data_IF_021438399997
#
_entry.id   IF_021438399997
#
_cell.length_a   1.000
_cell.length_b   1.000
_cell.length_c   1.000
_cell.angle_alpha   90.00
_cell.angle_beta   90.00
_cell.angle_gamma   90.00
#
_symmetry.space_group_name_H-M   'P 1'
#
loop_
_entity.id
_entity.type
_entity.pdbx_description
1 polymer ?
#
# COMPACT_ATOMS: atom_id res chain seq x y z
N UNK A 1 27.64 -66.05 -5.93
CA UNK A 1 28.06 -66.28 -6.48
C UNK A 1 27.88 -67.16 -7.49
N UNK A 2 28.46 -67.04 -8.77
CA UNK A 2 28.09 -67.67 -10.18
C UNK A 2 26.93 -66.68 -10.72
N UNK A 3 26.64 -66.04 -11.81
CA UNK A 3 26.99 -66.43 -12.91
C UNK A 3 26.26 -67.62 -14.15
N UNK A 4 25.83 -67.49 -14.93
CA UNK A 4 25.87 -66.13 -16.19
C UNK A 4 24.74 -66.30 -17.39
N UNK A 5 24.88 -65.70 -17.80
CA UNK A 5 24.49 -65.06 -19.77
C UNK A 5 24.53 -66.20 -20.41
N UNK A 6 23.36 -66.73 -21.09
CA UNK A 6 23.22 -65.84 -22.38
C UNK A 6 21.93 -66.06 -23.46
N UNK A 7 21.34 -65.52 -24.46
CA UNK A 7 20.95 -65.51 -25.76
C UNK A 7 21.88 -66.81 -26.47
N UNK A 8 20.84 -67.27 -27.44
CA UNK A 8 20.27 -67.02 -28.11
C UNK A 8 19.28 -68.40 -28.96
N UNK A 9 18.21 -67.97 -29.37
CA UNK A 9 17.29 -69.04 -30.56
C UNK A 9 16.15 -68.88 -31.01
N UNK A 10 16.02 -68.13 -32.19
CA UNK A 10 14.99 -68.02 -33.11
C UNK A 10 14.04 -68.89 -33.66
N UNK A 11 12.97 -68.15 -33.66
CA UNK A 11 12.05 -68.19 -34.61
C UNK A 11 11.00 -67.00 -34.89
N UNK A 12 10.79 -66.58 -36.20
CA UNK A 12 10.05 -65.31 -37.11
C UNK A 12 8.72 -65.55 -37.26
N UNK A 13 7.73 -64.35 -37.02
CA UNK A 13 6.89 -64.28 -38.43
C UNK A 13 5.90 -62.81 -37.90
N UNK A 14 6.27 -61.61 -38.70
CA UNK A 14 5.47 -60.79 -39.17
C UNK A 14 3.85 -60.05 -38.41
N UNK A 15 3.74 -58.73 -38.64
CA UNK A 15 4.15 -58.04 -39.50
C UNK A 15 3.33 -56.59 -39.26
N UNK A 16 3.37 -55.45 -39.78
CA UNK A 16 2.72 -54.21 -40.07
C UNK A 16 3.07 -52.85 -39.27
N UNK A 17 4.15 -52.10 -39.32
CA UNK A 17 4.35 -51.52 -40.32
C UNK A 17 4.52 -49.49 -39.86
N UNK A 18 5.58 -49.39 -39.91
CA UNK A 18 6.25 -48.12 -40.79
C UNK A 18 5.68 -46.50 -40.73
N UNK A 19 6.53 -45.87 -40.76
CA UNK A 19 7.45 -45.19 -41.41
C UNK A 19 7.45 -43.66 -40.65
N UNK A 20 8.78 -43.57 -40.17
CA UNK A 20 10.58 -42.99 -40.72
C UNK A 20 9.75 -40.92 -40.95
N UNK A 21 11.01 -40.46 -40.62
CA UNK A 21 12.21 -40.35 -40.85
C UNK A 21 12.96 -39.08 -40.21
N UNK A 22 14.11 -39.36 -39.51
CA UNK A 22 14.76 -38.25 -39.11
C UNK A 22 15.38 -37.54 -40.38
N UNK A 23 15.74 -35.88 -40.33
CA UNK A 23 16.99 -35.76 -39.64
C UNK A 23 17.62 -34.07 -40.41
N UNK A 24 18.03 -33.63 -39.31
CA UNK A 24 19.23 -33.44 -39.67
C UNK A 24 19.07 -31.75 -40.12
N UNK A 25 20.11 -30.85 -39.40
CA UNK A 25 21.45 -29.93 -39.71
C UNK A 25 21.30 -28.60 -41.08
N UNK A 26 21.25 -27.63 -41.02
CA UNK A 26 21.90 -26.61 -40.42
C UNK A 26 21.97 -24.96 -40.81
N UNK A 27 22.35 -24.36 -40.25
CA UNK A 27 22.82 -22.75 -40.80
C UNK A 27 22.23 -21.80 -41.23
N UNK A 28 22.40 -20.61 -40.91
CA UNK A 28 22.44 -18.92 -41.39
C UNK A 28 21.50 -18.08 -41.06
N UNK A 29 21.41 -17.13 -40.28
CA UNK A 29 21.75 -15.49 -40.17
C UNK A 29 20.94 -14.62 -40.57
N UNK A 30 20.98 -13.52 -39.68
CA UNK A 30 20.38 -12.13 -40.36
C UNK A 30 18.87 -11.44 -40.63
N UNK A 31 17.72 -11.11 -39.98
CA UNK A 31 17.26 -10.38 -39.78
C UNK A 31 15.94 -9.75 -38.95
N UNK A 32 15.96 -8.78 -38.11
CA UNK A 32 15.30 -7.48 -37.88
C UNK A 32 13.73 -7.80 -36.94
N UNK A 33 13.64 -7.45 -35.59
CA UNK A 33 12.75 -7.07 -35.56
C UNK A 33 11.11 -7.62 -35.78
N UNK A 34 10.83 -8.28 -34.90
CA UNK A 34 9.13 -7.74 -33.81
C UNK A 34 8.85 -8.95 -32.93
N UNK A 35 9.02 -8.38 -31.80
CA UNK A 35 8.28 -9.66 -30.88
C UNK A 35 7.33 -8.60 -30.43
N UNK A 36 6.29 -9.05 -30.77
CA UNK A 36 4.69 -9.24 -29.92
C UNK A 36 4.90 -9.51 -28.76
N UNK A 37 4.19 -8.81 -27.80
CA UNK A 37 3.65 -9.25 -26.18
C UNK A 37 3.43 -10.72 -26.37
N UNK A 38 4.08 -11.39 -25.63
CA UNK A 38 3.10 -12.74 -24.74
C UNK A 38 1.89 -12.05 -24.11
N UNK A 39 0.72 -12.42 -24.05
CA UNK A 39 -0.39 -12.59 -23.37
C UNK A 39 -0.46 -12.92 -22.15
N UNK A 40 -1.12 -12.07 -20.62
CA UNK A 40 -0.61 -12.66 -19.73
C UNK A 40 -1.85 -14.04 -19.52
N UNK A 41 -1.42 -14.69 -19.34
CA UNK A 41 -1.98 -15.87 -18.89
C UNK A 41 -2.25 -15.63 -17.03
N UNK A 42 -4.38 -15.00 -17.36
CA UNK A 42 -4.33 -14.90 -15.97
C UNK A 42 -4.35 -15.93 -15.11
N UNK A 43 -3.37 -15.93 -13.87
CA UNK A 43 -3.08 -16.95 -12.55
C UNK A 43 -4.48 -15.59 -11.84
N UNK A 44 -5.55 -16.52 -11.30
CA UNK A 44 -6.26 -16.00 -10.21
C UNK A 44 -5.94 -15.82 -8.72
N UNK A 45 -5.26 -14.42 -8.62
CA UNK A 45 -4.99 -14.27 -7.88
C UNK A 45 -6.33 -14.23 -7.03
N UNK A 46 -6.27 -14.68 -5.67
CA UNK A 46 -7.11 -14.37 -4.63
C UNK A 46 -6.83 -13.38 -3.60
N UNK A 47 -7.56 -12.62 -4.19
CA UNK A 47 -8.11 -11.15 -3.44
C UNK A 47 -8.01 -11.38 -2.21
N UNK A 48 -6.84 -11.40 -1.00
CA UNK A 48 -6.71 -11.37 0.30
C UNK A 48 -8.00 -11.00 1.35
N UNK A 49 -8.77 -10.06 1.14
CA UNK A 49 -9.31 -9.28 1.41
C UNK A 49 -10.92 -9.38 1.46
N UNK A 50 -11.45 -9.77 1.24
CA UNK A 50 -12.88 -9.74 0.33
C UNK A 50 -13.57 -10.54 1.77
N UNK A 51 -13.85 -9.50 2.58
CA UNK A 51 -14.68 -9.15 3.71
C UNK A 51 -15.56 -8.86 3.89
N UNK A 52 -14.65 -7.27 4.79
CA UNK A 52 -14.61 -6.25 5.48
C UNK A 52 -15.46 -5.25 4.22
N UNK A 53 -16.79 -5.44 3.86
CA UNK A 53 -17.42 -4.21 2.97
C UNK A 53 -18.85 -3.87 3.74
N UNK A 54 -18.95 -4.30 5.37
CA UNK A 54 -19.90 -3.83 5.77
C UNK A 54 -20.04 -3.44 7.12
N UNK A 55 -19.98 -2.09 7.38
CA UNK A 55 -20.73 -1.16 8.65
C UNK A 55 -19.85 -1.19 9.78
N UNK A 56 -19.02 -0.52 9.49
CA UNK A 56 -18.53 0.43 10.60
C UNK A 56 -18.50 2.37 10.71
N UNK A 57 -19.33 2.89 10.49
CA UNK A 57 -19.27 4.38 10.47
C UNK A 57 -20.46 5.25 11.15
N UNK A 58 -20.64 4.79 12.17
CA UNK A 58 -22.01 5.91 12.58
C UNK A 58 -20.64 6.75 13.62
N UNK A 59 -20.65 8.00 12.92
CA UNK A 59 -20.10 9.11 12.99
C UNK A 59 -20.93 9.97 13.41
N UNK A 60 -21.64 10.63 14.65
CA UNK A 60 -22.85 11.48 14.67
C UNK A 60 -22.33 12.61 14.16
N UNK A 61 -21.78 13.11 13.15
CA UNK A 61 -20.94 14.11 12.41
C UNK A 61 -22.08 14.05 11.37
N UNK A 62 -22.62 15.68 10.88
CA UNK A 62 -23.92 15.83 9.90
C UNK A 62 -22.70 15.32 8.31
N UNK A 63 -21.35 15.75 8.54
CA UNK A 63 -20.71 15.95 7.39
C UNK A 63 -19.77 14.86 7.33
N UNK A 64 -19.33 14.21 6.55
CA UNK A 64 -18.15 13.66 5.77
C UNK A 64 -16.97 14.31 5.28
N UNK A 65 -15.86 14.25 6.42
CA UNK A 65 -14.26 14.93 6.03
C UNK A 65 -13.46 14.39 4.79
N UNK A 66 -13.56 14.78 3.88
CA UNK A 66 -12.04 13.66 2.52
C UNK A 66 -11.05 14.94 2.07
N UNK A 67 -10.09 14.10 2.37
CA UNK A 67 -8.77 14.86 1.83
C UNK A 67 -8.08 14.55 0.41
N UNK A 68 -8.58 15.04 -0.55
CA UNK A 68 -7.68 13.99 -1.95
C UNK A 68 -6.90 14.33 -1.62
N UNK A 69 -5.61 13.00 -2.16
CA UNK A 69 -4.31 12.96 -2.39
C UNK A 69 -4.05 12.17 -3.70
N UNK A 70 -3.13 12.77 -4.39
CA UNK A 70 -3.23 12.75 -6.11
C UNK A 70 -1.66 12.72 -7.00
N UNK A 71 -1.47 11.96 -7.52
CA UNK A 71 -0.27 11.98 -8.18
C UNK A 71 -0.85 12.52 -9.71
N UNK A 72 0.04 13.55 -10.12
CA UNK A 72 -0.66 14.55 -12.04
C UNK A 72 1.06 14.92 -11.84
N UNK A 73 0.88 15.12 -14.05
CA UNK A 73 1.94 15.15 -14.73
C UNK A 73 2.20 16.32 -14.06
N UNK A 74 3.10 16.73 -14.91
CA UNK A 74 4.14 18.34 -14.52
C UNK A 74 3.63 18.86 -15.55
N UNK A 75 3.04 20.42 -14.73
CA UNK A 75 2.19 21.08 -15.79
C UNK A 75 3.45 22.74 -15.98
N UNK A 76 4.71 22.27 -16.22
CA UNK A 76 5.33 23.12 -15.78
C UNK A 76 5.51 24.91 -16.69
N UNK A 77 4.32 24.60 -17.91
CA UNK A 77 4.36 25.39 -18.87
C UNK A 77 2.79 25.57 -18.98
N UNK A 78 2.07 25.94 -18.11
CA UNK A 78 1.00 25.77 -18.42
C UNK A 78 0.67 27.27 -17.00
N UNK A 79 0.10 28.11 -17.26
CA UNK A 79 -0.37 28.81 -15.95
C UNK A 79 -2.02 28.29 -15.53
N UNK A 80 -1.68 28.75 -14.55
CA UNK A 80 -3.33 27.30 -14.23
C UNK A 80 -2.98 26.91 -13.01
N UNK A 81 -4.18 26.05 -12.27
CA UNK A 81 -3.62 25.13 -11.29
C UNK A 81 -4.69 23.87 -11.32
N UNK A 82 -4.04 22.52 -10.95
CA UNK A 82 -5.47 21.48 -10.79
C UNK A 82 -6.11 21.60 -9.52
N UNK A 83 -7.16 21.30 -9.79
CA UNK A 83 -8.43 21.06 -9.09
C UNK A 83 -8.98 19.69 -9.05
N UNK A 84 -10.01 19.45 -7.76
CA UNK A 84 -10.93 18.29 -8.15
C UNK A 84 -12.40 19.12 -8.32
N UNK A 85 -13.24 18.36 -9.55
CA UNK A 85 -14.49 19.08 -9.73
C UNK A 85 -15.25 17.61 -9.50
N UNK A 86 -16.61 17.96 -9.21
CA UNK A 86 -17.70 16.54 -9.27
C UNK A 86 -19.08 17.30 -8.81
N UNK A 87 -20.24 16.70 -9.46
CA UNK A 87 -21.40 16.79 -8.93
C UNK A 87 -22.06 17.14 -8.01
N UNK A 88 -21.51 17.36 -7.26
CA UNK A 88 -22.09 18.31 -5.76
C UNK A 88 -21.55 19.60 -5.95
N UNK A 89 -22.30 20.61 -4.89
CA UNK A 89 -21.91 21.66 -4.44
C UNK A 89 -20.45 21.79 -4.12
N UNK A 90 -20.04 20.76 -3.21
CA UNK A 90 -18.85 20.95 -2.69
C UNK A 90 -17.51 20.55 -3.28
N UNK A 91 -18.14 20.05 -4.37
CA UNK A 91 -16.91 20.08 -5.83
C UNK A 91 -17.32 20.92 -6.53
N UNK A 92 -17.76 21.85 -6.92
CA UNK A 92 -18.04 22.81 -7.68
C UNK A 92 -19.57 22.61 -9.10
N UNK A 93 -20.28 21.79 -8.71
CA UNK A 93 -21.23 21.04 -9.65
C UNK A 93 -20.34 20.99 -11.10
N UNK A 94 -19.32 19.98 -11.32
CA UNK A 94 -18.59 20.20 -12.43
C UNK A 94 -18.30 21.22 -13.19
N UNK A 95 -18.30 22.66 -12.39
CA UNK A 95 -18.20 24.02 -13.05
C UNK A 95 -17.46 25.10 -12.54
N UNK A 96 -17.26 24.88 -11.14
CA UNK A 96 -17.07 25.94 -10.27
C UNK A 96 -15.79 25.31 -9.95
N UNK A 97 -14.57 25.92 -9.50
CA UNK A 97 -13.23 25.60 -9.42
C UNK A 97 -12.11 26.13 -7.82
N UNK A 98 -13.42 25.34 -7.08
CA UNK A 98 -13.35 25.16 -5.28
C UNK A 98 -12.80 24.45 -4.62
N UNK A 99 -12.46 23.37 -5.29
CA UNK A 99 -11.66 22.50 -4.12
C UNK A 99 -9.77 22.48 -5.07
N UNK A 100 -9.18 23.17 -4.82
CA UNK A 100 -7.55 23.93 -5.54
C UNK A 100 -6.54 22.34 -5.06
N UNK A 101 -6.08 22.37 -6.05
CA UNK A 101 -4.94 21.15 -5.02
C UNK A 101 -3.80 21.57 -4.82
N UNK A 102 -2.89 21.79 -4.36
CA UNK A 102 -1.32 22.16 -3.74
C UNK A 102 -0.24 21.28 -3.39
N UNK A 103 0.65 21.68 -4.07
CA UNK A 103 2.06 20.60 -3.61
C UNK A 103 2.50 21.18 -2.23
N UNK A 104 3.30 20.54 -1.50
CA UNK A 104 3.99 20.64 -0.52
C UNK A 104 5.43 21.71 -1.06
N UNK A 105 5.28 23.44 -0.60
CA UNK A 105 6.48 23.81 -0.72
C UNK A 105 8.36 23.04 -0.34
N UNK A 106 9.08 22.38 -1.38
CA UNK A 106 10.13 21.54 -0.65
C UNK A 106 11.14 22.76 -0.57
N UNK A 107 11.81 22.55 0.13
CA UNK A 107 13.20 23.78 0.35
C UNK A 107 14.32 23.23 -0.53
N UNK A 108 14.36 22.23 -1.06
CA UNK A 108 15.27 22.10 -1.63
C UNK A 108 15.04 22.19 -3.63
N UNK A 109 15.57 23.34 -4.35
CA UNK A 109 15.82 23.49 -5.67
C UNK A 109 15.48 21.85 -6.67
N UNK A 110 14.45 22.76 -7.76
CA UNK A 110 14.42 21.98 -8.88
C UNK A 110 13.38 20.88 -9.48
N UNK A 111 12.57 20.29 -8.59
CA UNK A 111 11.91 19.26 -8.93
C UNK A 111 10.45 19.29 -8.15
N UNK A 112 9.18 19.99 -8.90
CA UNK A 112 8.11 20.15 -8.18
C UNK A 112 7.59 18.59 -8.27
N UNK A 113 7.50 18.07 -6.88
CA UNK A 113 6.75 17.07 -6.79
C UNK A 113 5.56 16.27 -7.62
N UNK A 114 5.17 15.37 -8.12
CA UNK A 114 4.22 14.68 -8.66
C UNK A 114 2.95 14.38 -8.03
N UNK A 115 3.12 14.87 -6.55
CA UNK A 115 2.25 14.78 -5.19
C UNK A 115 1.70 15.89 -5.19
N UNK A 116 0.18 15.57 -5.51
CA UNK A 116 -1.21 16.81 -5.04
C UNK A 116 -1.95 16.51 -3.51
N UNK A 117 -2.25 17.53 -3.46
CA UNK A 117 -3.29 17.54 -2.19
C UNK A 117 -4.16 18.77 -2.21
N UNK A 118 -5.47 18.03 -1.61
CA UNK A 118 -6.81 19.07 -1.16
C UNK A 118 -6.86 19.17 0.13
N UNK A 119 -6.81 20.72 0.65
CA UNK A 119 -7.58 20.84 1.92
C UNK A 119 -9.14 20.37 2.66
N UNK A 120 -8.90 19.59 3.90
CA UNK A 120 -9.99 19.26 3.76
C UNK A 120 -11.50 19.25 3.52
N UNK A 121 -12.23 18.61 2.64
CA UNK A 121 -13.61 19.11 2.01
C UNK A 121 -14.50 18.72 3.15
N UNK A 122 -15.49 19.12 3.70
CA UNK A 122 -17.12 19.04 4.39
C UNK A 122 -17.71 18.48 3.43
N UNK A 123 -18.32 17.61 3.55
CA UNK A 123 -19.36 17.14 2.32
C UNK A 123 -20.41 16.61 3.48
N UNK A 124 -21.63 17.27 3.26
CA UNK A 124 -22.65 16.54 3.73
C UNK A 124 -23.69 15.36 4.01
N UNK A 125 -23.71 14.55 5.14
CA UNK A 125 -24.31 13.05 4.76
C UNK A 125 -25.39 12.79 3.75
N UNK A 126 -26.29 13.65 3.73
CA UNK A 126 -27.26 13.60 2.94
C UNK A 126 -26.57 13.82 1.68
N UNK A 127 -25.76 14.24 1.10
CA UNK A 127 -25.32 14.14 -0.55
C UNK A 127 -24.81 12.64 -0.97
N UNK A 128 -24.74 12.07 -0.09
CA UNK A 128 -24.35 10.41 -0.45
C UNK A 128 -25.59 9.96 -0.32
N UNK A 129 -26.76 10.26 0.54
CA UNK A 129 -28.14 9.59 0.29
C UNK A 129 -28.58 9.58 -0.31
N UNK A 130 -28.63 10.78 -1.32
CA UNK A 130 -29.53 11.22 -2.04
C UNK A 130 -28.75 11.05 -3.58
N UNK A 131 -27.59 11.13 -3.98
CA UNK A 131 -26.73 11.10 -5.12
C UNK A 131 -25.43 10.02 -5.20
N UNK A 132 -25.20 9.53 -5.85
CA UNK A 132 -23.78 8.64 -6.59
C UNK A 132 -22.89 9.68 -6.62
N UNK A 133 -22.07 10.23 -5.98
CA UNK A 133 -21.16 11.44 -5.71
C UNK A 133 -19.71 10.97 -6.63
N UNK A 134 -19.86 11.87 -7.72
CA UNK A 134 -18.33 11.74 -8.28
C UNK A 134 -17.82 12.62 -8.91
N UNK A 135 -16.39 12.45 -8.75
CA UNK A 135 -15.65 13.54 -9.34
C UNK A 135 -14.64 13.52 -10.20
N UNK A 136 -13.88 14.37 -10.96
CA UNK A 136 -12.91 13.89 -11.66
C UNK A 136 -11.86 15.25 -11.57
N UNK A 137 -10.64 15.20 -11.69
CA UNK A 137 -9.16 15.68 -11.26
C UNK A 137 -8.97 16.66 -12.68
N UNK A 138 -8.52 17.87 -13.06
CA UNK A 138 -8.76 18.70 -13.85
C UNK A 138 -8.00 20.19 -13.52
N UNK A 139 -7.54 20.64 -14.68
CA UNK A 139 -6.51 21.75 -14.67
C UNK A 139 -7.59 22.90 -15.29
N UNK A 140 -7.57 23.71 -14.12
CA UNK A 140 -8.35 25.03 -14.73
C UNK A 140 -7.10 26.31 -14.74
N UNK A 141 -7.38 27.37 -15.89
CA UNK A 141 -6.92 28.22 -16.11
C UNK A 141 -7.47 29.68 -16.21
N UNK A 142 -7.46 30.46 -15.00
CA UNK A 142 -8.44 31.56 -14.84
C UNK A 142 -8.05 32.43 -16.29
N UNK A 143 -9.25 33.16 -16.77
CA UNK A 143 -9.09 34.32 -17.57
C UNK A 143 -8.74 35.20 -16.97
N UNK A 144 -7.41 36.07 -17.44
CA UNK A 144 -6.77 37.39 -17.24
C UNK A 144 -8.21 38.09 -16.44
N UNK A 145 -8.47 38.99 -15.63
CA UNK A 145 -8.87 39.72 -15.04
C UNK A 145 -9.05 41.01 -16.59
N UNK A 146 -9.21 41.69 -16.78
CA UNK A 146 -9.47 42.96 -17.28
C UNK A 146 -9.03 43.76 -16.37
N UNK A 147 -8.26 44.14 -15.83
CA UNK A 147 -7.77 45.34 -15.50
C UNK A 147 -7.94 46.60 -16.52
N UNK A 148 -9.40 47.69 -16.17
CA UNK A 148 -9.06 48.39 -17.15
C UNK A 148 -8.08 49.13 -16.65
N UNK A 149 -7.19 49.33 -17.57
CA UNK A 149 -6.19 50.58 -17.74
C UNK A 149 -4.76 49.79 -18.27
N UNK A 150 -5.52 49.96 -19.76
CA UNK A 150 -4.07 49.91 -20.59
C UNK A 150 -3.48 51.52 -20.34
N UNK A 151 -2.00 50.86 -20.16
CA UNK A 151 -1.07 52.13 -19.86
C UNK A 151 -1.17 52.02 -21.08
N UNK A 152 -1.78 52.79 -22.47
CA UNK A 152 -1.37 53.53 -23.57
C UNK A 152 -2.65 54.07 -23.78
N UNK A 153 -2.79 55.23 -23.26
CA UNK A 153 -3.86 56.26 -23.29
C UNK A 153 -2.76 57.60 -22.62
N UNK A 154 -1.72 58.36 -23.81
CA UNK A 154 -1.38 59.00 -23.56
C UNK A 154 -2.50 60.16 -23.90
N UNK A 155 -2.80 61.00 -22.88
CA UNK A 155 -3.73 62.21 -23.58
C UNK A 155 -5.70 61.70 -23.44
N UNK A 156 -5.84 61.55 -22.55
CA UNK A 156 -7.21 62.72 -21.92
C UNK A 156 -7.63 62.42 -20.18
N UNK A 157 -7.77 63.68 -19.56
CA UNK A 157 -8.27 63.25 -18.44
C UNK A 157 -9.56 62.46 -17.85
N UNK A 158 -9.30 61.45 -17.20
CA UNK A 158 -10.46 61.19 -16.59
C UNK A 158 -11.27 62.11 -15.20
N UNK A 159 -12.25 62.51 -15.09
CA UNK A 159 -12.90 62.92 -14.15
C UNK A 159 -13.77 61.93 -13.21
N UNK A 160 -14.12 61.89 -12.23
CA UNK A 160 -15.25 60.83 -11.87
C UNK A 160 -14.81 59.32 -11.24
N UNK A 161 -14.64 59.09 -9.82
CA UNK A 161 -14.03 58.17 -9.15
C UNK A 161 -15.70 57.47 -8.71
N UNK A 162 -15.75 56.57 -9.49
CA UNK A 162 -16.56 55.64 -9.20
C UNK A 162 -15.60 53.98 -8.89
N UNK A 163 -15.41 53.96 -7.51
CA UNK A 163 -14.57 52.81 -7.03
C UNK A 163 -16.10 51.47 -6.64
N UNK A 164 -16.10 50.46 -7.80
CA UNK A 164 -17.00 49.79 -7.93
C UNK A 164 -15.67 48.63 -6.59
N UNK A 165 -16.37 48.27 -5.67
CA UNK A 165 -16.40 47.61 -4.89
C UNK A 165 -16.72 46.22 -4.98
N UNK A 166 -15.53 45.39 -5.37
CA UNK A 166 -15.68 44.19 -6.00
C UNK A 166 -15.64 43.50 -4.55
N UNK A 167 -16.84 42.48 -4.48
CA UNK A 167 -16.77 41.22 -3.63
C UNK A 167 -15.71 40.35 -4.42
N UNK A 168 -15.30 39.86 -3.22
CA UNK A 168 -14.52 38.56 -3.54
C UNK A 168 -15.07 37.33 -3.65
N UNK A 169 -16.34 37.23 -3.39
CA UNK A 169 -17.31 36.05 -3.54
C UNK A 169 -17.84 35.78 -5.73
N UNK A 170 -17.34 36.68 -6.34
CA UNK A 170 -17.85 35.99 -8.10
C UNK A 170 -16.67 34.88 -7.93
N UNK A 171 -17.29 33.88 -8.55
CA UNK A 171 -16.58 32.74 -9.11
C UNK A 171 -15.36 32.90 -10.10
N UNK A 172 -14.49 32.57 -10.32
CA UNK A 172 -13.45 32.50 -10.52
C UNK A 172 -13.58 32.22 -12.16
N UNK A 173 -14.08 32.95 -12.99
CA UNK A 173 -14.11 32.76 -14.47
C UNK A 173 -12.66 32.37 -15.42
N UNK A 174 -13.01 31.17 -16.21
CA UNK A 174 -11.87 30.42 -16.54
C UNK A 174 -12.05 28.92 -17.36
N UNK A 175 -11.23 28.49 -17.73
CA UNK A 175 -11.41 26.89 -18.81
C UNK A 175 -11.08 26.38 -18.07
N UNK A 176 -11.84 25.21 -18.14
CA UNK A 176 -11.54 23.58 -16.89
C UNK A 176 -10.97 22.94 -18.70
N UNK A 177 -9.77 22.10 -18.16
CA UNK A 177 -8.86 21.04 -18.94
C UNK A 177 -9.26 20.08 -18.24
N UNK A 178 -10.48 18.50 -18.35
CA UNK A 178 -10.06 17.48 -17.71
C UNK A 178 -9.22 16.65 -18.47
N UNK A 179 -9.14 15.41 -17.30
CA UNK A 179 -7.81 14.46 -17.54
C UNK A 179 -8.48 13.51 -18.99
N UNK A 180 -7.81 13.00 -19.61
CA UNK A 180 -7.74 12.49 -20.97
C UNK A 180 -8.66 11.28 -20.70
N UNK A 181 -9.90 11.08 -21.65
CA UNK A 181 -10.98 10.17 -21.47
C UNK A 181 -11.73 10.55 -20.28
N UNK A 182 -12.07 11.70 -19.48
CA UNK A 182 -12.69 12.31 -18.39
C UNK A 182 -12.72 11.36 -17.96
N UNK A 183 -11.98 10.46 -17.04
CA UNK A 183 -12.57 9.27 -15.96
C UNK A 183 -13.38 9.84 -14.62
N UNK A 184 -14.54 9.49 -14.81
CA UNK A 184 -15.41 9.77 -13.76
C UNK A 184 -14.99 8.51 -12.41
N UNK A 185 -14.63 9.03 -11.42
CA UNK A 185 -14.22 8.67 -10.25
C UNK A 185 -15.81 8.49 -9.17
N UNK A 186 -15.75 7.09 -8.32
CA UNK A 186 -16.75 7.35 -7.55
C UNK A 186 -16.39 7.80 -6.22
N UNK A 187 -16.83 8.83 -5.03
CA UNK A 187 -16.68 8.88 -3.87
C UNK A 187 -17.36 8.56 -2.76
N UNK A 188 -16.97 7.44 -2.31
CA UNK A 188 -17.50 6.50 -1.49
C UNK A 188 -17.47 7.09 -0.49
N UNK A 189 -18.80 7.25 0.36
CA UNK A 189 -19.12 7.46 1.77
C UNK A 189 -18.68 6.76 3.17
N UNK A 190 -17.16 7.55 3.15
CA UNK A 190 -16.03 7.16 3.68
C UNK A 190 -15.23 8.44 4.10
N UNK A 191 -15.30 9.18 5.20
CA UNK A 191 -14.13 9.72 6.13
C UNK A 191 -12.86 9.34 5.50
N UNK A 192 -11.65 10.79 5.24
CA UNK A 192 -10.29 10.41 5.15
C UNK A 192 -10.28 10.73 4.11
N UNK A 193 -8.49 10.28 3.47
CA UNK A 193 -8.06 10.16 2.47
C UNK A 193 -8.96 9.45 0.82
N UNK A 194 -9.06 9.91 -0.02
CA UNK A 194 -8.66 9.55 -1.42
C UNK A 194 -7.44 9.68 -1.71
N UNK A 195 -6.98 8.53 -2.38
CA UNK A 195 -5.85 8.59 -3.08
C UNK A 195 -5.82 7.90 -4.52
N UNK A 196 -5.58 8.98 -5.70
CA UNK A 196 -5.43 8.50 -6.87
C UNK A 196 -4.36 8.60 -7.47
N UNK A 197 -3.80 8.53 -8.65
CA UNK A 197 -3.14 8.89 -10.07
C UNK A 197 -3.98 9.17 -11.40
N UNK A 198 -3.74 10.45 -11.20
CA UNK A 198 -4.42 11.19 -12.65
C UNK A 198 -3.34 10.89 -13.84
N UNK A 199 -3.38 10.06 -14.86
CA UNK A 199 -1.68 10.05 -16.22
C UNK A 199 -1.81 11.00 -16.79
N UNK A 200 -2.93 12.00 -17.77
CA UNK A 200 -2.91 12.39 -18.66
C UNK A 200 -3.61 13.42 -18.71
N UNK A 201 -3.33 15.04 -19.11
CA UNK A 201 -4.13 15.96 -19.44
C UNK A 201 -4.11 16.26 -21.04
N UNK A 202 -4.94 16.67 -21.65
CA UNK A 202 -4.46 17.65 -22.64
C UNK A 202 -5.56 18.98 -22.38
N UNK A 203 -4.46 20.06 -22.41
CA UNK A 203 -4.41 21.36 -21.78
C UNK A 203 -4.52 22.38 -23.15
N UNK A 204 -5.57 22.86 -23.34
CA UNK A 204 -5.41 23.64 -25.20
C UNK A 204 -4.93 22.56 -26.19
N UNK A 205 -3.14 23.08 -26.72
CA UNK A 205 -3.37 21.96 -27.71
C UNK A 205 -1.73 20.69 -27.08
N UNK A 206 -1.38 21.03 -25.69
CA UNK A 206 -0.46 20.44 -25.02
C UNK A 206 -1.30 19.06 -24.79
N UNK A 207 -0.51 17.97 -24.49
CA UNK A 207 -0.76 16.60 -24.36
C UNK A 207 0.55 16.50 -23.19
N UNK A 208 0.06 16.17 -21.52
CA UNK A 208 0.79 16.32 -20.48
C UNK A 208 0.94 14.62 -19.62
N UNK A 209 1.77 14.22 -19.42
CA UNK A 209 1.44 12.65 -18.98
C UNK A 209 2.20 12.51 -17.94
N UNK A 210 1.81 11.46 -16.93
CA UNK A 210 2.75 11.22 -15.87
C UNK A 210 3.94 10.13 -16.54
N UNK A 211 4.92 10.74 -16.51
CA UNK A 211 6.22 9.96 -16.68
C UNK A 211 6.64 8.76 -15.85
N UNK A 212 6.48 9.36 -13.95
CA UNK A 212 7.26 8.51 -13.69
C UNK A 212 6.51 8.70 -11.95
N UNK A 213 6.59 7.97 -11.33
CA UNK A 213 6.31 8.21 -9.94
C UNK A 213 7.54 7.45 -9.02
N UNK A 214 8.95 8.40 -9.07
CA UNK A 214 9.72 8.42 -8.36
C UNK A 214 9.74 8.43 -6.62
N UNK A 215 8.60 9.02 -6.07
CA UNK A 215 8.73 9.16 -4.57
C UNK A 215 7.33 9.03 -4.55
N UNK A 216 6.49 7.89 -3.91
CA UNK A 216 5.54 7.63 -3.22
C UNK A 216 5.52 7.95 -1.92
N UNK A 217 4.52 8.35 -1.73
CA UNK A 217 4.26 9.15 -0.03
C UNK A 217 3.07 8.93 0.22
N UNK A 218 1.97 8.07 -0.31
CA UNK A 218 0.59 7.45 0.27
C UNK A 218 0.72 6.64 1.50
N UNK A 219 1.57 6.29 1.67
CA UNK A 219 1.45 5.11 3.15
C UNK A 219 2.37 6.15 4.35
N UNK A 220 3.69 6.73 3.59
CA UNK A 220 4.15 7.49 4.71
C UNK A 220 3.05 8.59 5.43
N UNK A 221 2.00 8.71 4.48
CA UNK A 221 0.46 10.02 4.63
C UNK A 221 -0.59 9.49 5.51
N UNK A 222 -0.59 8.13 5.88
CA UNK A 222 -1.33 7.42 6.56
C UNK A 222 -0.71 6.97 7.54
N UNK A 223 0.74 6.39 7.89
CA UNK A 223 1.25 6.51 8.82
C UNK A 223 1.52 7.64 9.60
N UNK A 224 1.80 8.86 9.29
CA UNK A 224 2.13 10.21 9.87
C UNK A 224 0.29 10.57 10.54
N UNK A 225 -0.38 10.26 9.92
CA UNK A 225 -1.73 10.48 9.80
C UNK A 225 -2.52 9.92 11.46
N UNK A 226 -2.04 8.44 11.82
CA UNK A 226 -2.55 7.61 12.69
C UNK A 226 -2.56 8.16 14.22
N UNK A 227 -3.39 8.16 14.64
CA UNK A 227 -4.22 8.43 16.47
C UNK A 227 -4.66 7.35 16.76
N UNK A 228 -4.75 7.17 18.28
CA UNK A 228 -5.66 6.20 18.66
C UNK A 228 -6.79 6.15 18.08
N UNK A 229 -7.86 7.39 17.81
CA UNK A 229 -8.83 7.75 17.77
C UNK A 229 -9.26 6.77 16.08
N UNK A 230 -8.35 7.39 15.29
CA UNK A 230 -8.50 6.92 13.52
C UNK A 230 -7.87 5.60 13.35
N UNK A 231 -6.88 5.10 14.00
CA UNK A 231 -6.48 3.98 13.92
C UNK A 231 -7.36 2.70 12.58
N UNK A 232 -8.62 2.50 12.76
CA UNK A 232 -8.89 1.72 12.17
C UNK A 232 -9.57 2.29 10.89
N UNK A 233 -9.53 3.41 10.78
CA UNK A 233 -10.42 4.48 9.50
C UNK A 233 -9.00 4.01 8.68
N UNK A 234 -7.77 4.23 9.62
CA UNK A 234 -6.42 4.30 8.69
C UNK A 234 -6.20 3.12 8.06
N UNK A 235 -6.85 1.86 8.70
CA UNK A 235 -5.92 0.60 8.71
C UNK A 235 -7.03 0.15 7.02
N UNK A 236 -8.39 0.84 6.58
CA UNK A 236 -9.11 0.61 5.81
C UNK A 236 -8.70 1.26 4.70
N UNK A 237 -8.33 2.70 4.62
CA UNK A 237 -7.47 3.76 4.07
C UNK A 237 -6.13 3.01 3.41
N UNK A 238 -5.63 2.46 4.15
CA UNK A 238 -4.17 1.46 3.68
C UNK A 238 -4.88 0.15 2.82
N UNK A 239 -6.01 -0.18 2.81
CA UNK A 239 -6.85 -1.53 2.58
C UNK A 239 -6.77 -1.15 1.26
N UNK A 240 -7.80 0.08 0.91
CA UNK A 240 -8.28 0.16 -0.33
C UNK A 240 -6.35 1.05 -1.31
N UNK A 241 -5.65 2.10 -0.56
CA UNK A 241 -4.58 2.06 -1.07
C UNK A 241 -3.68 0.57 -2.00
N UNK A 242 -3.43 -0.59 -0.81
CA UNK A 242 -2.91 -1.95 -1.44
C UNK A 242 -4.08 -2.20 -2.21
N UNK A 243 -5.43 -1.94 -2.38
CA UNK A 243 -6.29 -2.87 -3.58
C UNK A 243 -5.76 -1.82 -4.91
N UNK A 244 -5.30 -1.07 -4.52
CA UNK A 244 -5.19 0.03 -5.75
C UNK A 244 -3.91 0.18 -6.99
N UNK A 245 -3.41 0.14 -5.35
CA UNK A 245 -1.40 0.58 -5.93
C UNK A 245 -0.50 -0.71 -5.51
N UNK A 246 -0.63 -1.61 -5.21
CA UNK A 246 -0.09 -2.86 -4.58
C UNK A 246 1.93 -2.89 -4.58
N UNK A 247 1.99 -2.45 -5.89
CA UNK A 247 3.12 -2.55 -6.38
C UNK A 247 3.90 -1.14 -5.86
N UNK A 248 3.36 -0.18 -6.06
CA UNK A 248 3.90 1.20 -5.39
C UNK A 248 4.02 1.11 -4.15
N UNK A 249 2.98 0.89 -3.47
CA UNK A 249 3.15 0.79 -1.79
C UNK A 249 4.49 0.01 -1.14
N UNK A 250 4.44 -1.46 -2.04
CA UNK A 250 4.94 -2.39 -1.18
C UNK A 250 6.80 -1.98 -1.76
N UNK A 251 6.77 -1.20 -2.49
CA UNK A 251 8.39 -0.84 -3.17
C UNK A 251 8.62 0.51 -2.37
N UNK A 252 7.79 1.36 -1.70
CA UNK A 252 7.66 2.45 -0.68
C UNK A 252 8.32 1.74 0.55
N UNK A 253 7.37 0.98 1.04
CA UNK A 253 7.58 0.46 2.55
C UNK A 253 8.40 -1.24 2.39
N UNK A 254 9.86 -0.42 2.40
CA UNK A 254 10.59 -1.60 2.16
C UNK A 254 11.63 -1.62 3.35
N UNK A 255 12.57 -2.71 3.85
CA UNK A 255 13.20 -2.62 5.47
C UNK A 255 13.79 -1.46 5.76
N UNK A 256 14.48 -0.56 5.24
CA UNK A 256 14.88 0.41 5.21
C UNK A 256 14.05 1.49 5.99
N UNK A 257 12.66 1.93 4.66
CA UNK A 257 11.65 2.50 5.56
C UNK A 257 11.01 2.37 6.79
N UNK A 258 10.81 0.55 7.14
CA UNK A 258 10.09 0.44 7.74
C UNK A 258 10.67 0.06 9.35
N UNK A 259 12.76 -0.42 9.03
CA UNK A 259 13.69 -0.17 10.15
C UNK A 259 13.28 1.55 10.62
N UNK A 260 13.35 1.98 10.02
CA UNK A 260 13.83 3.77 10.21
C UNK A 260 12.61 4.55 11.31
N UNK A 261 11.00 3.89 10.45
CA UNK A 261 10.21 4.18 11.10
C UNK A 261 9.70 3.61 12.89
N UNK A 262 9.96 2.69 12.88
CA UNK A 262 10.12 1.89 14.37
C UNK A 262 10.70 2.62 15.07
N UNK A 263 11.88 2.46 14.65
CA UNK A 263 13.44 3.03 15.62
C UNK A 263 12.87 5.01 15.87
N UNK A 264 11.99 5.41 14.95
CA UNK A 264 11.92 6.75 15.34
C UNK A 264 10.32 6.91 16.26
N UNK A 265 9.58 5.93 16.26
CA UNK A 265 8.14 6.02 16.46
C UNK A 265 7.81 5.60 18.42
N UNK A 266 7.53 6.11 18.62
CA UNK A 266 7.18 6.20 20.59
C UNK A 266 6.74 5.43 21.09
N UNK A 267 6.83 4.66 22.15
CA UNK A 267 6.56 3.49 22.49
C UNK A 267 4.90 4.20 22.49
N UNK A 268 4.44 5.78 23.20
CA UNK A 268 2.92 5.58 23.65
C UNK A 268 2.76 5.66 21.65
N UNK A 269 3.12 5.97 20.87
CA UNK A 269 2.29 5.70 19.49
C UNK A 269 2.16 4.48 19.24
N UNK A 270 1.42 3.68 19.83
CA UNK A 270 1.23 2.13 19.79
C UNK A 270 0.79 1.92 18.59
N UNK A 271 -0.43 2.41 18.24
CA UNK A 271 -1.29 2.01 16.66
C UNK A 271 -0.38 2.25 15.40
N UNK A 272 0.66 3.37 15.54
CA UNK A 272 1.14 3.49 14.81
C UNK A 272 2.51 2.22 14.63
N UNK A 273 3.39 2.15 15.51
CA UNK A 273 3.78 0.48 15.97
C UNK A 273 3.35 -0.77 15.25
N UNK A 274 1.96 -1.04 16.11
CA UNK A 274 1.18 -1.80 14.65
C UNK A 274 0.68 -1.72 13.49
N UNK A 275 0.91 -0.26 12.91
CA UNK A 275 0.83 -0.19 11.45
C UNK A 275 2.06 -1.16 10.96
N UNK A 276 3.25 -0.02 11.79
CA UNK A 276 4.45 -0.48 10.80
C UNK A 276 4.47 -2.57 10.97
N UNK A 277 4.12 -2.68 11.94
CA UNK A 277 4.28 -4.70 11.91
C UNK A 277 3.02 -5.33 10.75
N UNK A 278 2.05 -4.35 10.40
CA UNK A 278 1.49 -4.56 9.47
C UNK A 278 1.91 -4.57 7.68
N UNK A 279 2.70 -3.36 7.82
CA UNK A 279 3.74 -2.78 6.90
C UNK A 279 4.67 -4.18 6.31
N UNK A 280 5.72 -4.71 7.96
CA UNK A 280 6.46 -5.57 7.36
C UNK A 280 5.72 -6.85 7.32
N UNK A 281 4.89 -7.33 7.54
CA UNK A 281 3.88 -8.67 7.50
C UNK A 281 3.96 -8.53 6.01
N UNK A 282 3.09 -7.94 5.32
CA UNK A 282 2.98 -7.59 3.53
C UNK A 282 3.98 -7.54 2.81
N UNK A 283 5.23 -6.68 3.43
CA UNK A 283 6.61 -6.75 3.05
C UNK A 283 7.47 -7.81 2.66
N UNK A 284 7.50 -8.77 3.68
CA UNK A 284 8.10 -9.74 3.94
C UNK A 284 7.28 -11.06 3.27
N UNK A 285 5.77 -10.74 2.94
CA UNK A 285 5.11 -11.87 2.30
C UNK A 285 5.79 -11.63 0.99
N UNK A 286 5.14 -10.24 0.43
CA UNK A 286 5.71 -9.96 -0.89
C UNK A 286 7.27 -10.37 -1.63
N UNK A 287 7.68 -10.02 -0.52
CA UNK A 287 9.41 -10.44 -0.92
C UNK A 287 9.64 -12.25 -0.99
N UNK A 288 8.52 -12.74 0.04
CA UNK A 288 8.57 -14.41 -0.49
C UNK A 288 8.46 -14.76 -1.67
N UNK A 289 6.81 -14.15 -2.18
CA UNK A 289 6.39 -14.86 -3.07
C UNK A 289 7.27 -14.56 -3.99
N UNK A 290 8.11 -13.41 -4.57
CA UNK A 290 8.60 -12.72 -5.86
C UNK A 290 10.15 -13.40 -5.72
N UNK A 291 10.83 -13.50 -4.61
CA UNK A 291 12.26 -14.01 -4.52
C UNK A 291 12.86 -15.00 -3.60
N UNK A 292 11.69 -15.72 -3.03
CA UNK A 292 11.91 -16.88 -2.34
C UNK A 292 11.98 -16.75 -0.30
N UNK A 293 13.02 -17.23 -0.47
CA UNK A 293 12.98 -16.90 1.39
C UNK A 293 13.97 -15.85 1.97
N UNK A 294 12.94 -14.89 2.63
CA UNK A 294 13.46 -13.58 3.01
C UNK A 294 13.39 -13.65 4.23
N UNK A 295 14.71 -13.28 4.88
CA UNK A 295 14.74 -13.06 6.69
C UNK A 295 15.09 -11.65 6.97
N UNK A 296 14.58 -11.62 7.97
CA UNK A 296 15.09 -10.06 8.84
C UNK A 296 16.66 -9.83 8.93
N UNK A 297 17.36 -8.41 8.47
CA UNK A 297 18.50 -8.27 9.10
C UNK A 297 19.26 -8.36 9.69
N UNK A 298 20.16 -8.26 10.19
CA UNK A 298 20.98 -7.82 11.50
C UNK A 298 21.03 -6.73 11.81
N UNK A 299 20.49 -6.63 13.39
CA UNK A 299 20.26 -5.09 13.73
C UNK A 299 19.08 -4.35 13.32
N UNK A 300 17.81 -5.15 12.80
CA UNK A 300 16.80 -5.02 12.37
C UNK A 300 15.98 -4.50 13.94
N UNK A 301 14.87 -3.73 14.06
CA UNK A 301 14.80 -3.09 15.42
C UNK A 301 13.74 -4.12 16.36
N UNK A 302 14.16 -5.30 16.36
CA UNK A 302 13.18 -6.53 16.71
C UNK A 302 12.65 -6.14 18.13
N UNK A 303 13.66 -5.33 19.12
CA UNK A 303 12.88 -5.25 20.29
C UNK A 303 11.55 -4.26 20.26
N UNK A 304 11.48 -2.86 19.58
CA UNK A 304 10.45 -2.69 19.34
C UNK A 304 9.16 -3.40 18.79
N UNK A 305 9.64 -4.17 18.04
CA UNK A 305 8.33 -5.24 17.81
C UNK A 305 7.79 -6.49 18.59
N UNK A 306 9.12 -7.08 19.22
CA UNK A 306 8.16 -7.93 20.38
C UNK A 306 7.71 -7.15 21.65
N UNK A 307 7.85 -5.70 22.18
CA UNK A 307 7.10 -5.15 22.91
C UNK A 307 6.15 -4.38 22.64
N UNK A 308 5.54 -4.22 20.91
CA UNK A 308 4.21 -3.84 20.73
C UNK A 308 3.61 -5.02 19.87
N UNK A 309 3.92 -6.37 19.74
CA UNK A 309 2.90 -7.21 19.61
C UNK A 309 2.83 -7.94 21.16
N UNK A 310 3.65 -8.04 21.99
CA UNK A 310 3.13 -8.65 23.15
C UNK A 310 1.82 -7.91 23.75
N UNK A 311 1.58 -6.88 23.43
CA UNK A 311 0.45 -6.07 24.12
C UNK A 311 -0.44 -5.99 23.02
N UNK A 312 -0.62 -6.59 22.09
CA UNK A 312 -1.60 -6.35 21.24
C UNK A 312 -2.95 -7.06 21.58
N UNK A 313 -4.00 -6.96 20.95
CA UNK A 313 -5.54 -7.83 21.78
C UNK A 313 -6.31 -7.54 20.41
N UNK A 314 -7.21 -8.28 20.58
CA UNK A 314 -8.01 -8.69 19.13
C UNK A 314 -9.37 -7.67 19.02
N UNK A 315 -9.47 -6.77 19.93
CA UNK A 315 -10.50 -5.70 19.42
C UNK A 315 -10.04 -4.46 18.52
N UNK A 316 -8.49 -4.75 18.43
CA UNK A 316 -8.03 -3.83 17.90
C UNK A 316 -7.65 -3.77 16.26
N UNK A 317 -7.79 -4.97 15.85
CA UNK A 317 -7.94 -5.34 14.52
C UNK A 317 -8.64 -6.59 13.72
N UNK A 318 -9.71 -6.21 12.78
CA UNK A 318 -10.23 -7.30 12.39
C UNK A 318 -8.97 -8.78 11.95
N UNK A 319 -9.56 -10.33 12.31
CA UNK A 319 -8.84 -11.16 12.19
C UNK A 319 -8.28 -11.28 10.63
N UNK A 320 -8.58 -11.07 9.68
CA UNK A 320 -8.19 -10.65 7.99
C UNK A 320 -6.57 -9.74 8.31
N UNK A 321 -6.41 -9.47 9.09
CA UNK A 321 -4.80 -8.70 9.28
C UNK A 321 -3.94 -9.67 10.05
N UNK A 322 -4.62 -10.73 10.77
CA UNK A 322 -3.66 -11.26 11.75
C UNK A 322 -2.69 -12.26 11.30
N UNK A 323 -2.67 -12.35 9.64
CA UNK A 323 -1.55 -13.15 8.85
C UNK A 323 -0.42 -12.52 8.14
N UNK A 324 -0.27 -11.11 7.96
CA UNK A 324 0.27 -10.38 8.05
C UNK A 324 0.87 -10.12 8.86
N UNK A 325 0.65 -9.83 10.68
CA UNK A 325 0.86 -9.86 11.75
C UNK A 325 1.68 -10.86 12.23
N UNK A 326 1.33 -12.42 11.83
CA UNK A 326 1.84 -13.61 11.81
C UNK A 326 3.07 -13.63 11.29
N UNK A 327 3.25 -12.99 10.31
CA UNK A 327 4.12 -13.28 9.08
C UNK A 327 5.37 -12.31 9.69
N UNK A 328 5.16 -11.28 10.54
CA UNK A 328 6.04 -10.30 11.32
C UNK A 328 6.35 -11.07 12.47
N UNK A 329 5.55 -11.35 13.11
CA UNK A 329 6.00 -11.98 14.79
C UNK A 329 7.08 -13.36 14.53
N UNK A 330 6.64 -13.68 13.49
CA UNK A 330 7.65 -15.25 13.02
C UNK A 330 8.95 -14.64 12.24
N UNK A 331 8.92 -13.43 11.96
CA UNK A 331 10.48 -13.22 10.87
C UNK A 331 10.94 -12.38 12.34
N UNK A 332 10.48 -11.56 13.20
CA UNK A 332 10.80 -11.36 14.46
C UNK A 332 11.54 -12.36 15.82
N UNK A 333 10.79 -13.47 15.64
CA UNK A 333 10.85 -14.52 16.75
C UNK A 333 12.37 -14.99 15.88
N UNK A 334 12.03 -15.39 14.68
CA UNK A 334 13.36 -16.01 13.96
C UNK A 334 14.33 -14.99 13.96
N UNK A 335 14.42 -14.09 13.88
CA UNK A 335 15.52 -12.97 14.11
C UNK A 335 16.03 -12.96 15.74
N UNK A 336 15.44 -13.09 16.40
CA UNK A 336 15.47 -12.76 17.95
C UNK A 336 15.94 -14.17 18.18
N UNK A 337 16.01 -15.25 18.11
CA UNK A 337 16.72 -16.51 18.12
C UNK A 337 17.91 -16.65 17.27
N UNK A 338 17.97 -16.07 16.21
CA UNK A 338 19.38 -16.21 15.58
C UNK A 338 20.37 -15.50 16.17
N UNK A 339 19.99 -14.02 16.75
CA UNK A 339 20.46 -13.11 17.90
C UNK A 339 20.99 -13.79 19.11
N UNK A 340 20.41 -14.87 19.25
CA UNK A 340 20.63 -15.94 20.52
C UNK A 340 19.38 -15.02 21.50
N UNK A 341 19.21 -14.36 22.45
CA UNK A 341 18.07 -13.91 22.92
C UNK A 341 16.66 -14.43 22.85
N UNK A 342 15.74 -14.87 24.31
CA UNK A 342 15.18 -15.01 25.18
C UNK A 342 13.45 -14.39 25.01
N UNK A 343 13.52 -12.94 24.45
CA UNK A 343 12.81 -12.20 24.40
C UNK A 343 11.19 -12.35 23.38
N UNK A 344 12.00 -12.89 22.57
CA UNK A 344 11.04 -13.94 21.28
C UNK A 344 9.82 -14.79 22.26
N UNK A 345 10.14 -15.20 23.57
CA UNK A 345 9.15 -15.64 25.04
C UNK A 345 8.08 -15.36 25.02
N UNK A 346 7.79 -13.72 24.87
CA UNK A 346 6.63 -12.93 25.33
C UNK A 346 5.84 -13.04 24.47
N UNK A 347 5.85 -13.35 23.17
CA UNK A 347 5.36 -13.83 22.12
C UNK A 347 4.27 -14.57 22.28
N UNK A 348 4.40 -15.71 23.39
CA UNK A 348 3.32 -16.91 23.71
C UNK A 348 1.71 -16.00 24.04
N UNK A 349 2.11 -14.76 25.13
CA UNK A 349 1.17 -14.11 25.40
C UNK A 349 0.04 -13.44 24.20
N UNK A 350 0.07 -13.59 22.73
CA UNK A 350 -0.09 -13.28 21.92
C UNK A 350 -1.14 -14.33 20.75
N UNK A 351 0.13 -15.26 20.88
CA UNK A 351 0.36 -16.39 19.99
C UNK A 351 -0.93 -16.76 20.08
N UNK A 352 -2.09 -17.13 20.90
CA UNK A 352 -3.60 -17.46 20.85
C UNK A 352 -4.18 -16.45 19.86
N UNK A 353 -3.77 -15.43 19.91
CA UNK A 353 -4.78 -14.06 18.94
C UNK A 353 -4.11 -14.43 17.23
N UNK A 354 -3.16 -13.82 17.57
CA UNK A 354 -1.94 -14.02 16.02
C UNK A 354 -1.97 -15.33 15.46
N UNK A 355 -1.22 -15.80 16.18
CA UNK A 355 -1.23 -17.74 14.96
C UNK A 355 -1.78 -18.40 16.39
N UNK A 356 -2.82 -19.12 16.39
CA UNK A 356 -3.54 -19.75 17.17
C UNK A 356 -2.62 -21.30 17.43
N UNK A 357 -2.18 -21.18 15.68
CA UNK A 357 -1.61 -22.82 15.95
C UNK A 357 -0.13 -23.05 16.07
N UNK A 358 0.12 -22.02 16.72
CA UNK A 358 1.65 -21.91 17.45
C UNK A 358 2.36 -22.54 16.19
N UNK A 359 2.40 -21.50 14.47
CA UNK A 359 3.07 -22.33 13.55
C UNK A 359 4.62 -21.57 14.03
N UNK A 360 4.88 -20.75 14.16
CA UNK A 360 6.28 -19.84 14.20
C UNK A 360 6.75 -20.96 14.97
N UNK A 361 6.56 -22.16 15.79
CA UNK A 361 7.22 -23.28 16.51
C UNK A 361 8.00 -23.48 15.62
N UNK A 362 7.65 -23.91 14.23
CA UNK A 362 8.40 -25.05 12.61
C UNK A 362 9.75 -24.14 12.80
N UNK A 363 9.25 -22.95 12.76
CA UNK A 363 10.57 -22.05 12.36
C UNK A 363 11.92 -21.95 13.31
N UNK A 364 11.63 -22.57 14.81
CA UNK A 364 12.74 -22.72 15.48
C UNK A 364 13.03 -24.33 16.09
N UNK A 365 12.35 -25.07 15.35
CA UNK A 365 12.32 -26.77 15.89
C UNK A 365 13.65 -27.24 15.78
N UNK A 366 14.85 -26.16 14.44
CA UNK A 366 16.39 -27.07 14.60
C UNK A 366 17.07 -26.48 15.59
N UNK A 367 16.84 -25.78 17.29
CA UNK A 367 17.68 -24.97 17.80
C UNK A 367 18.17 -25.91 18.61
N UNK A 368 19.61 -26.21 18.53
CA UNK A 368 20.67 -26.70 19.25
C UNK A 368 21.22 -25.90 20.29
N UNK A 369 20.77 -25.86 21.46
CA UNK A 369 21.47 -25.16 22.66
C UNK A 369 22.36 -25.84 23.43
N UNK A 370 23.67 -25.59 23.83
CA UNK A 370 24.40 -25.80 24.95
C UNK A 370 23.29 -26.31 26.13
N UNK A 371 24.06 -26.83 27.00
CA UNK A 371 23.67 -27.12 28.37
C UNK A 371 23.64 -25.67 29.14
N UNK A 372 24.59 -25.07 29.60
CA UNK A 372 24.45 -23.80 29.96
C UNK A 372 23.15 -22.69 29.34
N UNK A 373 22.92 -22.81 28.10
CA UNK A 373 21.83 -21.94 27.34
C UNK A 373 20.78 -22.72 27.80
N UNK A 374 20.49 -23.99 27.61
CA UNK A 374 19.47 -24.10 27.93
C UNK A 374 18.60 -24.19 28.85
N UNK A 375 19.84 -24.44 30.62
CA UNK A 375 19.44 -23.59 31.53
C UNK A 375 18.50 -22.12 31.56
N UNK A 376 19.38 -21.35 31.09
CA UNK A 376 18.98 -20.24 30.91
C UNK A 376 17.64 -19.80 30.36
N UNK A 377 17.49 -20.67 28.62
CA UNK A 377 16.48 -20.89 28.24
C UNK A 377 14.82 -21.20 28.99
N UNK A 378 15.50 -22.37 29.94
CA UNK A 378 14.09 -23.04 30.88
C UNK A 378 13.78 -21.85 32.45
N UNK A 379 14.34 -20.93 32.17
CA UNK A 379 14.40 -19.58 33.43
C UNK A 379 12.94 -19.01 32.96
N UNK A 380 13.59 -18.89 31.27
CA UNK A 380 12.59 -17.41 30.89
C UNK A 380 11.84 -17.98 30.36
N UNK A 381 11.31 -18.99 30.17
CA UNK A 381 10.26 -19.81 29.63
C UNK A 381 9.33 -20.03 30.76
N UNK A 382 10.03 -21.05 31.51
CA UNK A 382 9.44 -20.52 33.24
C UNK A 382 8.40 -18.91 33.35
N UNK A 383 8.65 -18.42 32.97
CA UNK A 383 8.33 -16.73 32.98
C UNK A 383 7.78 -16.51 32.20
N UNK A 384 7.76 -16.77 31.05
CA UNK A 384 6.95 -15.93 29.89
C UNK A 384 5.74 -16.97 29.12
N UNK A 385 6.29 -17.94 29.21
CA UNK A 385 5.59 -19.02 28.52
C UNK A 385 4.84 -20.40 29.07
N UNK A 386 5.17 -20.87 29.82
CA UNK A 386 4.90 -21.99 30.80
C UNK A 386 3.56 -22.05 31.36
N UNK A 387 2.49 -20.84 32.04
CA UNK A 387 1.40 -20.87 32.20
C UNK A 387 0.64 -21.05 31.39
N UNK A 388 1.04 -20.17 29.86
CA UNK A 388 0.17 -19.97 28.95
C UNK A 388 0.20 -21.28 28.26
N UNK A 389 1.02 -22.05 27.86
CA UNK A 389 1.56 -23.36 27.42
C UNK A 389 0.72 -24.81 27.75
N UNK A 390 0.87 -24.80 29.53
CA UNK A 390 0.03 -24.97 30.14
C UNK A 390 -1.38 -24.94 29.83
N UNK A 391 -2.20 -24.11 29.57
CA UNK A 391 -3.34 -23.32 29.38
C UNK A 391 -3.90 -24.32 27.87
N UNK A 392 -3.21 -25.22 26.93
CA UNK A 392 -3.36 -25.44 26.01
C UNK A 392 -4.15 -26.67 25.66
N UNK A 393 -5.15 -27.13 25.49
CA UNK A 393 -5.52 -28.37 25.59
C UNK A 393 -5.85 -28.88 24.47
N UNK A 394 -4.92 -28.16 23.29
CA UNK A 394 -5.05 -29.28 21.94
C UNK A 394 -3.71 -30.35 21.88
N UNK A 395 -4.16 -31.23 22.00
CA UNK A 395 -2.64 -32.39 22.30
C UNK A 395 -1.63 -31.87 20.71
N UNK A 396 -1.97 -31.96 19.42
CA UNK A 396 -1.72 -31.59 18.77
C UNK A 396 -0.88 -30.23 18.76
N UNK A 397 -1.17 -29.00 18.86
CA UNK A 397 -0.31 -27.60 19.47
C UNK A 397 0.39 -27.90 20.64
N UNK A 398 -0.05 -28.52 21.75
CA UNK A 398 1.25 -29.10 22.78
C UNK A 398 2.08 -29.68 22.05
N UNK A 399 1.74 -31.13 21.43
CA UNK A 399 3.14 -31.60 21.08
C UNK A 399 3.95 -31.38 20.00
N UNK A 400 3.83 -29.81 19.38
CA UNK A 400 4.21 -28.90 18.47
C UNK A 400 4.86 -28.35 19.60
N UNK A 401 4.85 -27.64 19.91
CA UNK A 401 5.44 -26.87 21.51
C UNK A 401 6.59 -27.71 22.14
N UNK A 402 6.20 -28.62 22.42
CA UNK A 402 6.95 -29.55 23.10
C UNK A 402 8.26 -29.77 22.07
N UNK A 403 8.13 -30.18 20.77
CA UNK A 403 9.39 -30.29 20.20
C UNK A 403 10.91 -29.19 20.35
N UNK A 404 10.48 -28.36 20.57
CA UNK A 404 11.74 -27.30 21.00
C UNK A 404 12.14 -27.35 22.53
N UNK A 405 11.65 -27.84 23.59
CA UNK A 405 12.13 -27.98 24.64
C UNK A 405 12.74 -29.45 24.61
#
# INVERSE_FOLDING_TARGET
MSSETNKDGTVILLDKSTVETLSETSLQADDFEHQSQPESTNTENKNFFKGWKKTIFVDDSSNIKVTFHVYLPSFEFVEGYPIVVGNIEELGNWENPIVKLKQQEGEYLHFKSNYWYSDPISIPLDRFNNYEVKYKYAFFIPKPRIEGKSKFSLFTKPKSDEKKKYNDDDPDEGDLYSEENEQLRLLEKKTGFKFDIAQVFVIKTRRTEFRSLRDFVFTSIILNSITSDNFKDKIMEYQGLMDNFRNPVLHETDIDFISQNIQKTKSKEYEKRIFLCLLLGNYIHFRQESFGRFGLPNGFPIAQIIDTLEKFQSDLLPGEFYDALNITMTAAIRLNVINRSFDWLKLFKVASIIDPHFSFIEVIQDLKYSNDRMKNFLIEYTKSAKSIVNQIKNLSIYSNIGRVS
#
